data_IF_175869012262
#
_entry.id   IF_175869012262
#
_cell.length_a   1.000
_cell.length_b   1.000
_cell.length_c   1.000
_cell.angle_alpha   90.00
_cell.angle_beta   90.00
_cell.angle_gamma   90.00
#
_symmetry.space_group_name_H-M   'P 1'
#
loop_
_entity.id
_entity.type
_entity.pdbx_description
1 polymer ?
#
# COMPACT_ATOMS: atom_id res chain seq x y z
N UNK A 1 13.73 2.86 5.15
CA UNK A 1 12.75 1.50 6.12
C UNK A 1 12.80 2.72 7.52
N UNK A 2 11.98 3.06 8.17
CA UNK A 2 11.51 3.80 9.10
C UNK A 2 11.99 3.07 10.60
N UNK A 3 12.84 3.57 11.61
CA UNK A 3 13.30 2.69 12.77
C UNK A 3 12.05 3.04 13.54
N UNK A 4 11.44 1.60 14.34
CA UNK A 4 10.05 2.37 15.16
C UNK A 4 9.99 3.38 16.53
N UNK A 5 11.47 3.43 16.56
CA UNK A 5 11.66 4.61 17.90
C UNK A 5 12.09 5.67 17.19
N UNK A 6 12.40 6.77 17.28
CA UNK A 6 13.07 7.73 17.07
C UNK A 6 14.58 7.41 17.53
N UNK A 7 15.90 7.95 16.37
CA UNK A 7 17.21 7.11 16.64
C UNK A 7 17.10 8.15 17.82
N UNK A 8 16.92 9.25 17.86
CA UNK A 8 16.99 10.34 18.96
C UNK A 8 15.93 10.69 19.66
N UNK A 9 15.47 10.30 20.94
CA UNK A 9 14.11 10.64 21.25
C UNK A 9 14.40 11.57 22.12
N UNK A 10 13.56 13.00 21.83
CA UNK A 10 13.35 14.45 22.70
C UNK A 10 12.12 14.46 22.64
N UNK A 11 11.67 15.36 23.39
CA UNK A 11 10.18 16.20 23.21
C UNK A 11 9.64 16.14 21.71
N UNK A 12 10.19 16.50 20.61
CA UNK A 12 9.77 16.57 19.59
C UNK A 12 9.71 15.43 19.03
N UNK A 13 10.46 14.60 19.09
CA UNK A 13 9.67 13.36 18.67
C UNK A 13 8.88 12.38 19.17
N UNK A 14 8.44 12.74 20.21
CA UNK A 14 7.51 12.02 21.24
C UNK A 14 6.15 13.05 21.05
N UNK A 15 6.39 14.28 20.47
CA UNK A 15 4.82 14.53 20.03
C UNK A 15 4.75 14.57 19.15
N UNK A 16 6.03 14.37 17.49
CA UNK A 16 5.58 14.37 16.27
C UNK A 16 5.95 12.82 15.71
N UNK A 17 5.96 11.90 16.67
CA UNK A 17 5.81 10.24 16.09
C UNK A 17 4.64 10.08 15.55
N UNK A 18 3.47 10.58 16.61
CA UNK A 18 2.00 9.91 15.99
C UNK A 18 1.79 10.79 14.27
N UNK A 19 2.60 12.03 13.90
CA UNK A 19 1.94 12.21 12.20
C UNK A 19 2.48 11.18 11.40
N UNK A 20 3.29 10.30 11.73
CA UNK A 20 4.12 9.44 10.26
C UNK A 20 3.40 8.15 10.28
N UNK A 21 2.95 7.51 11.65
CA UNK A 21 1.74 6.88 11.61
C UNK A 21 0.76 6.59 12.04
N UNK A 22 0.15 5.70 11.54
CA UNK A 22 -1.73 5.57 11.59
C UNK A 22 -2.60 4.88 12.77
N UNK A 23 -1.77 5.30 13.88
CA UNK A 23 -2.09 4.27 15.04
C UNK A 23 -3.35 5.55 15.68
N UNK A 24 -3.53 6.85 14.98
CA UNK A 24 -4.71 7.67 15.40
C UNK A 24 -5.87 7.03 14.31
N UNK A 25 -6.14 6.04 13.52
CA UNK A 25 -6.96 6.25 12.37
C UNK A 25 -6.46 6.58 11.14
N UNK A 26 -6.21 5.67 10.67
CA UNK A 26 -5.95 6.14 8.71
C UNK A 26 -6.03 5.00 7.83
N UNK A 27 -6.70 5.51 6.25
CA UNK A 27 -6.37 3.88 5.69
C UNK A 27 -6.16 2.82 5.97
N UNK A 28 -4.43 2.77 6.41
CA UNK A 28 -3.51 1.81 6.31
C UNK A 28 -3.38 1.61 7.75
N UNK A 29 -3.96 1.82 8.69
CA UNK A 29 -3.99 1.29 10.23
C UNK A 29 -3.89 -0.42 10.81
N UNK A 30 -4.99 -0.62 9.52
CA UNK A 30 -5.22 -2.19 9.68
C UNK A 30 -4.01 -3.06 9.11
N UNK A 31 -3.11 -2.47 8.24
CA UNK A 31 -1.58 -3.05 7.67
C UNK A 31 -0.89 -2.58 8.54
N UNK A 32 -1.06 -1.54 9.19
CA UNK A 32 -0.02 -1.19 10.17
C UNK A 32 0.44 -2.18 11.61
N UNK A 33 -0.75 -1.85 11.87
CA UNK A 33 -1.42 -2.95 13.07
C UNK A 33 -0.91 -4.24 13.11
N UNK A 34 -1.19 -5.05 11.50
CA UNK A 34 -0.40 -6.49 11.50
C UNK A 34 0.66 -6.88 11.42
N UNK A 35 1.59 -5.43 10.67
CA UNK A 35 2.94 -5.84 10.22
C UNK A 35 3.18 -5.20 11.73
N UNK A 36 2.64 -4.17 12.76
CA UNK A 36 3.66 -4.01 13.94
C UNK A 36 3.56 -5.56 15.31
N UNK A 37 2.21 -5.83 15.32
CA UNK A 37 1.92 -6.88 16.00
C UNK A 37 3.12 -8.45 15.51
N UNK A 38 2.99 -8.44 14.37
CA UNK A 38 4.36 -9.47 13.68
C UNK A 38 5.33 -9.29 14.16
N UNK A 39 5.77 -7.75 14.08
CA UNK A 39 7.09 -7.78 14.56
C UNK A 39 7.20 -7.49 16.26
N UNK A 40 6.61 -7.20 16.43
CA UNK A 40 6.72 -7.60 18.10
C UNK A 40 6.61 -8.87 18.60
N UNK A 41 6.52 -9.78 18.04
CA UNK A 41 6.10 -11.28 18.29
C UNK A 41 7.72 -12.04 17.84
N UNK A 42 8.40 -10.78 16.83
CA UNK A 42 9.80 -12.41 16.29
C UNK A 42 10.94 -11.15 16.83
N UNK A 43 10.56 -9.57 17.37
CA UNK A 43 11.54 -8.81 17.47
C UNK A 43 12.11 -7.99 16.35
N UNK A 44 12.77 -7.32 16.17
CA UNK A 44 13.37 -6.16 14.75
C UNK A 44 14.26 -7.30 14.26
N UNK A 45 15.35 -7.91 14.24
CA UNK A 45 16.13 -8.74 12.77
C UNK A 45 15.32 -9.90 12.36
N UNK A 46 15.03 -10.43 13.23
CA UNK A 46 13.93 -11.75 12.80
C UNK A 46 12.80 -11.32 11.97
N UNK A 47 12.08 -10.15 12.86
CA UNK A 47 10.70 -9.55 12.29
C UNK A 47 11.01 -9.09 10.62
N UNK A 48 12.18 -8.56 10.64
CA UNK A 48 12.32 -7.72 8.81
C UNK A 48 11.83 -8.94 7.79
N UNK A 49 12.53 -9.63 8.16
CA UNK A 49 12.73 -11.61 7.26
C UNK A 49 11.02 -11.96 7.36
N UNK A 50 11.04 -12.18 8.98
CA UNK A 50 9.65 -13.15 8.33
C UNK A 50 8.57 -12.49 8.83
N UNK A 51 8.15 -10.89 8.80
CA UNK A 51 7.22 -10.41 8.31
C UNK A 51 6.90 -9.30 7.17
N UNK A 52 8.16 -9.89 6.41
CA UNK A 52 8.33 -8.86 5.10
C UNK A 52 6.91 -8.59 4.43
N UNK A 53 6.23 -9.33 3.57
CA UNK A 53 4.82 -9.86 3.40
C UNK A 53 4.11 -8.90 4.34
N UNK A 54 3.93 -8.49 5.35
CA UNK A 54 3.20 -7.50 5.99
C UNK A 54 3.52 -6.04 6.15
N UNK A 55 5.08 -5.60 5.97
CA UNK A 55 5.40 -5.01 5.50
C UNK A 55 5.35 -4.40 4.03
N UNK A 56 5.21 -5.11 3.42
CA UNK A 56 5.26 -4.99 1.88
C UNK A 56 3.53 -4.47 1.08
N UNK A 57 2.76 -4.99 2.76
CA UNK A 57 1.53 -4.54 2.09
C UNK A 57 1.33 -3.42 2.96
N UNK A 58 1.70 -2.64 3.86
CA UNK A 58 1.78 -2.09 4.88
C UNK A 58 2.33 -0.62 3.78
N UNK A 59 3.77 -0.42 2.84
CA UNK A 59 4.15 0.40 2.24
C UNK A 59 3.30 -0.12 0.92
N UNK A 60 2.45 -0.68 0.18
CA UNK A 60 1.55 -0.71 -0.81
C UNK A 60 0.33 0.56 -0.56
N UNK A 61 -0.38 -0.10 0.70
CA UNK A 61 -1.41 0.73 0.92
C UNK A 61 -0.55 2.01 1.13
N UNK A 62 0.50 2.70 1.66
CA UNK A 62 0.91 3.85 1.71
C UNK A 62 1.13 4.98 0.25
N UNK A 63 1.66 3.72 -0.73
CA UNK A 63 2.02 4.57 -1.67
C UNK A 63 1.37 4.14 -3.31
N UNK A 64 0.09 3.33 -3.03
CA UNK A 64 -0.43 2.52 -3.77
C UNK A 64 -0.10 1.89 -5.50
N UNK A 65 1.18 1.72 -5.17
CA UNK A 65 1.96 1.63 -6.23
C UNK A 65 2.18 0.50 -7.36
N UNK A 66 1.50 -0.54 -6.47
CA UNK A 66 1.03 -1.85 -6.93
C UNK A 66 0.14 -2.19 -8.10
N UNK A 67 -1.30 -1.17 -7.27
CA UNK A 67 -2.74 -0.46 -7.42
C UNK A 67 -2.34 0.11 -8.93
N UNK A 68 -1.44 0.99 -8.88
CA UNK A 68 -1.28 2.16 -9.82
C UNK A 68 -0.47 1.44 -11.11
N UNK A 69 0.42 0.28 -10.87
CA UNK A 69 1.32 -0.06 -11.97
C UNK A 69 -0.11 -1.10 -12.83
N UNK A 70 -0.94 -1.32 -11.66
CA UNK A 70 -1.83 -2.17 -12.51
C UNK A 70 -2.93 -1.62 -13.42
N UNK A 71 -2.94 -0.28 -12.80
CA UNK A 71 -4.11 0.06 -13.38
C UNK A 71 -3.58 0.96 -15.02
N UNK A 72 -2.17 1.34 -14.78
CA UNK A 72 -1.73 1.36 -16.33
C UNK A 72 -1.18 0.05 -16.84
N UNK A 73 -1.28 -0.96 -16.37
CA UNK A 73 -0.92 -1.89 -17.84
C UNK A 73 -2.25 -2.40 -18.25
N UNK A 74 -3.47 -2.67 -17.45
CA UNK A 74 -4.90 -2.35 -17.71
C UNK A 74 -5.23 -1.58 -18.89
N UNK A 75 -4.63 0.04 -18.35
CA UNK A 75 -4.82 1.14 -19.52
C UNK A 75 -4.31 0.92 -20.70
N UNK A 76 -2.93 0.42 -20.73
CA UNK A 76 -1.90 -0.32 -22.15
C UNK A 76 -3.09 -0.81 -23.02
N UNK A 77 -3.15 -1.88 -22.42
CA UNK A 77 -4.06 -3.05 -23.12
C UNK A 77 -4.88 -2.66 -23.68
N UNK A 78 -5.67 -1.90 -22.94
CA UNK A 78 -7.21 -1.63 -23.19
C UNK A 78 -6.77 -0.24 -24.73
N UNK A 79 -6.14 0.69 -25.22
CA UNK A 79 -5.07 1.38 -25.57
C UNK A 79 -4.99 0.62 -27.36
N UNK A 80 -4.13 -0.73 -26.38
CA UNK A 80 -4.07 -1.69 -27.62
C UNK A 80 -4.57 -2.11 -28.72
N UNK A 81 -5.90 -2.21 -27.71
CA UNK A 81 -7.21 -3.13 -28.40
C UNK A 81 -8.00 -2.54 -29.34
N UNK A 82 -7.91 -1.37 -28.42
CA UNK A 82 -8.57 0.03 -29.24
C UNK A 82 -7.60 0.22 -30.71
N UNK A 83 -6.37 0.54 -30.96
CA UNK A 83 -5.54 0.63 -32.05
C UNK A 83 -5.62 -0.54 -32.86
N UNK A 84 -5.39 -1.52 -32.38
CA UNK A 84 -6.38 -3.28 -33.50
C UNK A 84 -7.65 -3.18 -33.61
N UNK A 85 -8.48 -2.56 -33.79
CA UNK A 85 -9.83 -2.76 -33.99
C UNK A 85 -10.63 -3.69 -33.16
N UNK A 86 -9.94 -3.98 -32.29
CA UNK A 86 -10.79 -5.34 -31.35
C UNK A 86 -11.87 -5.04 -30.63
N UNK A 87 -12.28 -3.37 -30.08
CA UNK A 87 -12.91 -3.30 -29.11
C UNK A 87 -13.29 -1.77 -29.94
N UNK A 88 -14.78 -1.18 -29.98
CA UNK A 88 -14.98 -0.23 -31.05
C UNK A 88 -14.87 0.92 -29.65
N UNK A 89 -13.90 2.14 -30.02
CA UNK A 89 -14.22 3.12 -29.49
C UNK A 89 -15.25 3.88 -28.53
N UNK A 90 -16.73 3.53 -28.63
CA UNK A 90 -17.58 3.87 -28.06
C UNK A 90 -18.01 2.64 -26.91
N UNK A 91 -17.33 1.62 -26.88
CA UNK A 91 -16.90 0.70 -25.62
C UNK A 91 -15.31 0.67 -24.92
N UNK A 92 -14.69 1.85 -24.94
CA UNK A 92 -13.81 2.26 -24.11
C UNK A 92 -13.98 1.90 -22.77
N UNK A 93 -14.95 2.65 -22.27
CA UNK A 93 -15.30 2.81 -20.54
C UNK A 93 -16.29 2.08 -20.50
N UNK A 94 -16.69 0.52 -19.57
CA UNK A 94 -17.83 0.00 -19.50
C UNK A 94 -18.26 0.59 -17.64
N UNK A 95 -19.36 0.74 -17.41
CA UNK A 95 -19.65 0.39 -15.64
C UNK A 95 -19.09 -0.96 -15.19
N UNK A 96 -18.17 -0.89 -14.50
CA UNK A 96 -17.92 -1.91 -13.49
C UNK A 96 -18.94 -2.81 -13.05
N UNK A 97 -19.21 -4.42 -13.06
CA UNK A 97 -19.71 -4.78 -12.72
C UNK A 97 -20.48 -4.65 -11.24
N UNK A 98 -21.63 -4.70 -10.52
CA UNK A 98 -21.42 -5.00 -9.06
C UNK A 98 -20.86 -5.62 -8.71
N UNK A 99 -20.33 -6.72 -8.68
CA UNK A 99 -18.93 -7.34 -8.00
C UNK A 99 -17.54 -7.03 -8.53
N UNK A 100 -17.66 -6.08 -9.12
CA UNK A 100 -16.17 -5.72 -9.54
C UNK A 100 -15.15 -4.83 -8.02
N UNK A 101 -15.80 -4.80 -7.22
CA UNK A 101 -15.57 -3.63 -5.94
C UNK A 101 -15.20 -5.27 -4.24
#
# INVERSE_FOLDING_TARGET
MGELSPLFRNVFTDITGGIVDHQQMGRCARQEMDFRNCLEGYGWDRGLIRCKHLLEDFQECQTNRKQFLRFMAMRRERNRKIACGEISKDKEYVSPRIDSY
#
